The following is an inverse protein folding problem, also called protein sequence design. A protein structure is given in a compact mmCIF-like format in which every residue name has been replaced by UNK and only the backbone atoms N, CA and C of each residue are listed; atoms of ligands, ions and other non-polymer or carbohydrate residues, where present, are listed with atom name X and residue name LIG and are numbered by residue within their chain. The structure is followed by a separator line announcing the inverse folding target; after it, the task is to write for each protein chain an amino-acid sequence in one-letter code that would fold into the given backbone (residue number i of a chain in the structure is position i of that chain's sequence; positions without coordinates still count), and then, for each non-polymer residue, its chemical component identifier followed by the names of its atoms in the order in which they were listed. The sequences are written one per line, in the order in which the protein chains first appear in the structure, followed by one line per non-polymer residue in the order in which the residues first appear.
data_IF_897241530206
#
_entry.id   IF_897241530206
#
_cell.length_a   1.000
_cell.length_b   1.000
_cell.length_c   1.000
_cell.angle_alpha   90.00
_cell.angle_beta   90.00
_cell.angle_gamma   90.00
#
_symmetry.space_group_name_H-M   'P 1'
#
loop_
_entity.id
_entity.type
_entity.pdbx_description
1 polymer ?
#
# COMPACT_ATOMS: atom_id res chain seq x y z
N UNK A 1 33.78 -14.16 8.26
CA UNK A 1 32.88 -12.73 8.26
C UNK A 1 31.29 -13.25 8.09
N UNK A 2 30.48 -13.36 8.87
CA UNK A 2 28.98 -13.78 8.54
C UNK A 2 28.00 -12.39 8.60
N UNK A 3 27.49 -12.42 7.13
CA UNK A 3 26.79 -11.34 6.95
C UNK A 3 25.69 -11.13 7.87
N UNK A 4 25.50 -9.75 8.07
CA UNK A 4 24.31 -9.62 9.58
C UNK A 4 22.76 -9.35 8.87
N UNK A 5 21.85 -10.37 9.24
CA UNK A 5 20.83 -10.35 8.53
C UNK A 5 20.09 -9.28 8.59
N UNK A 6 20.01 -8.45 6.99
CA UNK A 6 19.49 -7.21 6.30
C UNK A 6 18.14 -7.15 7.66
N UNK A 7 18.92 -5.81 8.35
CA UNK A 7 18.21 -5.41 9.68
C UNK A 7 16.67 -4.93 8.54
N UNK A 8 15.54 -5.07 8.71
CA UNK A 8 14.48 -4.79 8.55
C UNK A 8 13.99 -3.64 9.33
N UNK A 9 15.40 -2.30 9.27
CA UNK A 9 14.99 -1.14 9.48
C UNK A 9 13.50 -0.62 9.57
N UNK A 10 12.28 -0.62 10.20
CA UNK A 10 11.71 0.14 9.98
C UNK A 10 11.72 1.52 9.58
N UNK A 11 12.00 1.84 8.30
CA UNK A 11 12.63 2.68 7.67
C UNK A 11 11.09 3.66 7.60
N UNK A 12 10.52 4.31 8.19
CA UNK A 12 9.20 5.12 7.28
C UNK A 12 8.97 5.34 6.43
N UNK A 13 7.77 4.93 5.38
CA UNK A 13 8.16 4.73 4.28
C UNK A 13 8.23 5.98 3.48
N UNK A 14 8.53 7.41 3.83
CA UNK A 14 8.75 8.31 3.67
C UNK A 14 10.35 8.13 3.45
N UNK A 15 11.14 7.48 3.97
CA UNK A 15 12.98 7.07 3.88
C UNK A 15 13.07 5.76 2.34
N UNK A 16 11.71 5.12 2.22
CA UNK A 16 11.70 4.41 1.09
C UNK A 16 12.14 4.65 -0.19
N UNK A 17 12.92 4.08 -0.88
CA UNK A 17 13.25 4.37 -2.09
C UNK A 17 12.16 4.03 -3.74
N UNK A 18 12.08 4.61 -4.34
CA UNK A 18 10.59 4.65 -5.57
C UNK A 18 10.84 3.21 -5.76
N UNK A 19 11.13 2.51 -5.69
CA UNK A 19 11.37 0.64 -5.86
C UNK A 19 10.51 0.10 -5.16
N UNK A 20 10.82 0.61 -3.73
CA UNK A 20 10.39 -0.45 -2.24
C UNK A 20 9.08 0.41 -1.98
N UNK A 21 9.24 1.73 -2.16
CA UNK A 21 7.79 2.25 -1.84
C UNK A 21 6.46 1.28 -3.01
N UNK A 22 6.93 1.00 -3.86
CA UNK A 22 6.22 0.91 -4.94
C UNK A 22 5.41 -0.69 -4.65
N UNK A 23 6.67 -1.27 -4.37
CA UNK A 23 6.66 -2.67 -3.73
C UNK A 23 5.93 -2.97 -2.75
N UNK A 24 5.95 -1.99 -1.40
CA UNK A 24 5.52 -2.20 -0.67
C UNK A 24 3.88 -1.77 -0.51
N UNK A 25 3.44 -0.72 -1.61
CA UNK A 25 2.14 -0.21 -1.77
C UNK A 25 1.46 -1.09 -2.62
N UNK A 26 1.94 -1.80 -4.01
CA UNK A 26 1.82 -2.91 -4.19
C UNK A 26 0.83 -4.11 -3.72
N UNK A 27 2.40 -4.43 -2.48
CA UNK A 27 1.25 -5.55 -1.64
C UNK A 27 0.13 -4.65 -0.90
N UNK A 28 0.25 -3.80 -0.31
CA UNK A 28 -0.94 -3.48 0.52
C UNK A 28 -2.01 -3.03 -0.05
N UNK A 29 -2.09 -2.35 -1.49
CA UNK A 29 -3.67 -2.24 -2.51
C UNK A 29 -3.97 -4.05 -2.55
N UNK A 30 -3.00 -4.78 -3.13
CA UNK A 30 -3.49 -6.15 -3.61
C UNK A 30 -4.02 -6.60 -2.66
N UNK A 31 -3.75 -6.36 -1.21
CA UNK A 31 -4.46 -7.33 0.23
C UNK A 31 -5.63 -6.46 0.53
N UNK A 32 -6.00 -5.00 0.23
CA UNK A 32 -7.19 -4.75 -0.18
C UNK A 32 -8.04 -4.88 -0.84
N UNK A 33 -7.68 -4.96 -2.24
CA UNK A 33 -7.84 -5.88 -3.54
C UNK A 33 -9.04 -7.55 -2.94
N UNK A 34 -8.06 -8.61 -2.09
CA UNK A 34 -8.32 -9.45 -1.72
C UNK A 34 -9.25 -9.39 -0.72
N UNK A 35 -9.37 -9.08 0.09
CA UNK A 35 -10.53 -8.71 0.86
C UNK A 35 -11.67 -8.32 0.85
N UNK A 36 -11.80 -7.03 -0.42
CA UNK A 36 -13.28 -7.06 -1.00
C UNK A 36 -13.36 -8.19 -2.03
N UNK A 37 -12.72 -8.62 -2.55
CA UNK A 37 -12.74 -9.67 -3.53
C UNK A 37 -12.16 -11.23 -3.43
N UNK A 38 -12.77 -11.69 -2.48
CA UNK A 38 -12.67 -13.20 -1.99
C UNK A 38 -12.47 -14.31 -3.14
N UNK A 39 -11.20 -14.95 -3.56
CA UNK A 39 -10.90 -15.93 -4.23
C UNK A 39 -10.49 -15.04 -5.62
N UNK A 40 -10.28 -14.03 -5.94
CA UNK A 40 -9.78 -13.41 -7.14
C UNK A 40 -8.42 -12.72 -7.16
N UNK A 41 -7.30 -14.31 -6.89
CA UNK A 41 -6.17 -14.05 -6.60
C UNK A 41 -5.16 -13.73 -7.50
N UNK A 42 -5.81 -13.81 -9.09
CA UNK A 42 -5.47 -13.94 -10.10
C UNK A 42 -4.81 -12.76 -10.75
N UNK A 43 -6.68 -11.94 -10.65
CA UNK A 43 -6.61 -10.36 -11.04
C UNK A 43 -6.06 -9.71 -9.63
N UNK A 44 -5.89 -9.78 -8.83
CA UNK A 44 -5.36 -9.09 -7.31
C UNK A 44 -4.17 -8.19 -7.75
N UNK A 45 -3.36 -9.63 -8.33
CA UNK A 45 -1.74 -8.92 -8.58
C UNK A 45 -1.96 -7.66 -9.79
N UNK A 46 -2.63 -8.35 -10.92
CA UNK A 46 -2.69 -7.30 -11.91
C UNK A 46 -2.98 -6.01 -11.34
N UNK A 47 -4.46 -6.12 -10.90
CA UNK A 47 -5.26 -4.71 -10.54
C UNK A 47 -4.15 -3.88 -9.56
N UNK A 48 -3.31 -4.31 -8.58
CA UNK A 48 -2.65 -3.67 -7.61
C UNK A 48 -1.40 -2.95 -8.73
N UNK A 49 -0.73 -3.70 -9.80
CA UNK A 49 0.31 -3.18 -10.44
C UNK A 49 -0.44 -2.34 -11.50
N UNK A 50 -1.55 -2.37 -12.10
CA UNK A 50 -2.11 -0.91 -12.72
C UNK A 50 -2.04 0.21 -11.76
N UNK A 51 -3.09 0.09 -10.69
CA UNK A 51 -3.07 0.97 -9.92
C UNK A 51 -1.68 1.47 -9.26
N UNK A 52 -0.62 0.96 -9.37
CA UNK A 52 0.33 1.58 -8.75
C UNK A 52 1.63 2.21 -9.68
N UNK A 53 1.13 1.57 -11.13
CA UNK A 53 1.82 2.51 -12.20
C UNK A 53 1.20 3.84 -12.80
N UNK A 54 -0.28 4.21 -12.15
CA UNK A 54 -0.93 4.65 -12.77
C UNK A 54 -1.02 6.39 -11.30
N UNK A 55 -0.67 5.43 -10.31
CA UNK A 55 -0.49 6.47 -8.92
C UNK A 55 1.13 6.89 -9.40
N UNK A 56 1.04 8.82 -8.96
CA UNK A 56 2.29 9.12 -8.49
C UNK A 56 3.25 8.94 -7.62
N UNK A 57 4.24 9.20 -7.00
CA UNK A 57 5.00 9.02 -6.20
C UNK A 57 4.19 9.77 -4.40
N UNK A 58 3.74 10.68 -4.46
CA UNK A 58 3.10 11.62 -3.38
C UNK A 58 2.15 11.09 -3.47
N UNK A 59 1.02 10.47 -4.08
CA UNK A 59 -0.32 9.78 -4.38
C UNK A 59 0.11 7.96 -3.19
N UNK A 60 0.88 7.36 -3.86
CA UNK A 60 1.41 6.11 -3.26
C UNK A 60 1.90 6.40 -1.59
N UNK A 61 2.42 7.67 -1.45
CA UNK A 61 2.87 8.06 -0.15
C UNK A 61 1.38 8.08 1.17
N UNK A 62 0.83 8.42 0.31
CA UNK A 62 -0.63 8.77 1.27
C UNK A 62 -1.16 7.24 1.53
N UNK A 63 -1.54 6.32 0.61
CA UNK A 63 -1.64 5.07 1.13
C UNK A 63 -0.95 4.17 2.29
N UNK A 64 0.37 5.23 2.86
CA UNK A 64 0.55 4.15 4.04
C UNK A 64 0.26 3.76 5.31
N UNK A 65 0.83 2.54 5.27
CA UNK A 65 0.18 1.57 6.94
C UNK A 65 -0.03 2.85 7.88
N UNK A 66 -0.04 4.09 8.26
CA UNK A 66 -0.25 4.90 9.39
C UNK A 66 -1.55 5.42 9.04
N UNK A 67 -1.95 6.03 7.73
CA UNK A 67 -3.18 6.27 7.19
C UNK A 67 -3.92 5.24 7.93
N UNK A 68 -3.73 4.01 7.96
CA UNK A 68 -4.97 2.77 7.99
C UNK A 68 -4.90 2.33 10.00
N UNK A 69 -3.93 3.06 10.44
CA UNK A 69 -3.18 2.34 11.72
C UNK A 69 -3.11 3.35 12.91
N UNK A 70 -2.39 4.13 12.37
CA UNK A 70 -1.48 4.95 13.34
C UNK A 70 -2.33 6.53 13.31
N UNK A 71 -2.44 6.85 12.79
CA UNK A 71 -3.01 8.37 13.06
C UNK A 71 -4.62 8.71 13.13
N UNK A 72 -5.64 8.17 13.56
CA UNK A 72 -6.84 8.21 14.08
C UNK A 72 -7.22 8.87 15.28
N UNK A 73 -8.23 9.53 14.85
CA UNK A 73 -9.27 10.27 16.01
C UNK A 73 -9.91 8.72 16.93
N UNK A 74 -9.97 9.08 17.97
CA UNK A 74 -11.21 7.61 18.52
C UNK A 74 -12.13 7.78 17.86
N UNK A 75 -12.66 7.01 17.09
CA UNK A 75 -14.02 6.55 15.87
C UNK A 75 -14.30 5.69 14.81
N UNK A 76 -13.16 6.29 13.97
CA UNK A 76 -12.46 6.19 12.40
C UNK A 76 -12.10 5.08 11.94
N UNK A 77 -12.98 3.57 11.04
CA UNK A 77 -12.88 2.51 10.37
C UNK A 77 -11.33 2.53 10.00
N UNK A 78 -10.91 1.89 9.83
CA UNK A 78 -9.57 1.64 8.60
C UNK A 78 -9.84 1.85 7.55
N UNK A 79 -9.61 2.57 6.61
CA UNK A 79 -9.97 2.62 5.07
C UNK A 79 -9.10 1.58 4.47
N UNK A 80 -9.61 0.69 3.45
CA UNK A 80 -9.10 -0.06 2.66
C UNK A 80 -7.88 0.23 1.80
N UNK A 81 -6.99 0.19 1.74
CA UNK A 81 -5.74 0.40 0.80
C UNK A 81 -6.18 0.89 -1.07
N UNK A 82 -7.25 -0.30 -0.99
CA UNK A 82 -7.45 -0.41 -2.73
C UNK A 82 -8.67 0.43 -2.64
N UNK A 83 -9.41 1.17 -1.62
CA UNK A 83 -10.48 1.91 -1.83
C UNK A 83 -9.80 3.28 -1.69
N UNK A 84 -8.91 3.61 -0.88
CA UNK A 84 -8.16 5.06 -1.07
C UNK A 84 -7.55 5.73 -2.65
N UNK A 85 -6.39 3.93 -2.81
CA UNK A 85 -5.83 4.21 -4.21
C UNK A 85 -7.52 4.78 -4.93
N UNK A 86 -8.39 4.08 -5.31
CA UNK A 86 -9.22 4.75 -6.17
C UNK A 86 -10.14 5.67 -6.11
N UNK A 87 -9.59 6.23 -4.70
CA UNK A 87 -10.48 7.78 -4.11
C UNK A 87 -9.01 8.51 -4.93
N UNK A 88 -7.95 8.17 -5.17
CA UNK A 88 -6.87 9.04 -5.05
C UNK A 88 -6.85 9.27 -6.79
N UNK A 89 -6.84 8.03 -7.63
CA UNK A 89 -7.60 7.69 -8.82
C UNK A 89 -8.65 8.70 -9.62
N UNK A 90 -9.45 8.92 -8.68
CA UNK A 90 -11.02 9.67 -8.58
C UNK A 90 -12.01 8.77 -9.45
N UNK A 91 -11.30 7.31 -9.13
CA UNK A 91 -12.10 6.32 -9.47
C UNK A 91 -13.43 5.76 -8.51
N UNK A 92 -13.10 6.01 -6.63
CA UNK A 92 -13.65 5.46 -5.98
C UNK A 92 -15.24 5.87 -5.16
#
# INVERSE_FOLDING_TARGET
MAEAPERFISASFDQLSEDDLKKAMLMHVRMGYLMKNPGKSKEAEKIAQDIIDRLSLDQLRQIHPDTFFSNKKMGELPKNPYEVALELLGEG
#
